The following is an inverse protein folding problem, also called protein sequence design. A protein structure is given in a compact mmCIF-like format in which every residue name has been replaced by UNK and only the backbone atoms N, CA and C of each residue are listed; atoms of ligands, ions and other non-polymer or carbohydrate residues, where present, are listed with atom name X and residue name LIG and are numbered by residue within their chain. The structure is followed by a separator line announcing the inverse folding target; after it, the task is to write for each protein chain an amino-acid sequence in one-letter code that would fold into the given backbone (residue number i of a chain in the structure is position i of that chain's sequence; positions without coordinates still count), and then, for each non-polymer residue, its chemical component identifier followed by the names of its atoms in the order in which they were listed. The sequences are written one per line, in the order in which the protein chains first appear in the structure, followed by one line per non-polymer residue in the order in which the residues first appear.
data_IF_901840786724
#
_entry.id   IF_901840786724
#
_cell.length_a   1.000
_cell.length_b   1.000
_cell.length_c   1.000
_cell.angle_alpha   90.00
_cell.angle_beta   90.00
_cell.angle_gamma   90.00
#
_symmetry.space_group_name_H-M   'P 1'
#
loop_
_entity.id
_entity.type
_entity.pdbx_description
1 polymer ?
#
# COMPACT_ATOMS: atom_id res chain seq x y z
N UNK A 1 7.85 3.64 16.48
CA UNK A 1 9.18 3.60 17.75
C UNK A 1 9.47 2.45 18.50
N UNK A 2 10.55 2.62 19.17
CA UNK A 2 10.32 1.22 20.34
C UNK A 2 10.15 2.53 21.54
N UNK A 3 10.27 1.62 22.84
CA UNK A 3 9.93 2.31 23.64
C UNK A 3 11.12 3.16 24.28
N UNK A 4 12.09 2.60 24.05
CA UNK A 4 13.40 3.27 24.12
C UNK A 4 13.99 4.36 23.22
N UNK A 5 13.60 4.18 22.07
CA UNK A 5 13.49 6.03 21.25
C UNK A 5 12.87 6.69 21.30
N UNK A 6 11.73 6.38 22.06
CA UNK A 6 11.11 7.67 22.78
C UNK A 6 11.38 8.38 23.87
N UNK A 7 11.64 7.59 24.76
CA UNK A 7 12.49 8.41 26.22
C UNK A 7 13.50 8.97 25.22
N UNK A 8 14.24 8.21 24.29
CA UNK A 8 15.78 9.32 23.90
C UNK A 8 15.18 10.59 22.96
N UNK A 9 13.94 10.19 22.44
CA UNK A 9 13.77 11.71 22.08
C UNK A 9 13.56 12.72 22.88
N UNK A 10 12.09 11.98 23.95
CA UNK A 10 12.01 13.18 24.99
C UNK A 10 13.58 13.60 25.77
N UNK A 11 14.39 13.28 25.97
CA UNK A 11 15.48 13.91 26.37
C UNK A 11 16.38 14.57 25.41
N UNK A 12 16.57 14.65 24.07
CA UNK A 12 16.83 15.16 23.25
C UNK A 12 15.97 16.44 22.97
N UNK A 13 14.88 16.84 23.43
CA UNK A 13 13.71 17.87 23.53
C UNK A 13 14.00 18.06 23.88
N UNK A 14 14.46 17.87 25.40
CA UNK A 14 14.62 18.66 27.00
C UNK A 14 15.92 19.46 26.82
N UNK A 15 16.97 18.75 26.44
CA UNK A 15 18.41 19.59 25.81
C UNK A 15 18.54 20.36 25.62
N UNK A 16 17.38 20.42 24.22
CA UNK A 16 17.50 21.50 22.92
C UNK A 16 16.74 22.26 24.32
N UNK A 17 15.68 22.47 24.72
CA UNK A 17 14.70 23.61 25.42
C UNK A 17 15.62 24.26 26.52
N UNK A 18 16.84 23.75 27.41
CA UNK A 18 16.84 24.06 28.03
C UNK A 18 18.37 25.14 27.59
N UNK A 19 19.11 24.66 26.54
CA UNK A 19 20.04 25.32 25.76
C UNK A 19 19.30 26.17 25.32
N UNK A 20 18.19 26.38 24.61
CA UNK A 20 17.36 27.19 24.15
C UNK A 20 17.08 28.66 25.35
N UNK A 21 16.44 28.28 26.62
CA UNK A 21 16.54 28.82 27.56
C UNK A 21 17.08 29.56 28.05
N UNK A 22 18.68 28.62 28.15
CA UNK A 22 19.91 29.18 28.42
C UNK A 22 20.58 30.08 28.20
N UNK A 23 20.03 30.01 26.58
CA UNK A 23 21.27 30.55 25.63
C UNK A 23 22.16 32.02 25.69
N UNK A 24 22.04 32.77 26.90
CA UNK A 24 22.62 33.84 27.44
C UNK A 24 24.01 33.61 27.86
N UNK A 25 23.65 32.67 29.04
CA UNK A 25 25.07 31.92 29.26
C UNK A 25 26.09 30.58 28.43
N UNK A 26 25.40 30.14 27.73
CA UNK A 26 25.63 29.17 26.59
C UNK A 26 26.55 29.49 25.31
N UNK A 27 25.93 30.75 24.81
CA UNK A 27 26.18 30.92 23.96
C UNK A 27 27.75 31.80 23.36
N UNK A 28 28.52 31.84 24.76
CA UNK A 28 29.89 32.21 24.80
C UNK A 28 31.04 30.77 24.51
N UNK A 29 30.23 29.75 24.22
CA UNK A 29 30.92 28.39 24.21
C UNK A 29 31.86 28.37 22.63
N UNK A 30 32.77 27.94 22.95
CA UNK A 30 33.49 27.82 21.34
C UNK A 30 32.74 27.18 20.64
N UNK A 31 32.36 27.86 18.98
CA UNK A 31 31.27 26.64 18.38
C UNK A 31 29.93 26.23 18.65
N UNK A 32 29.67 27.30 19.58
CA UNK A 32 28.17 27.02 20.12
C UNK A 32 26.86 26.80 19.39
N UNK A 33 26.84 28.21 18.38
CA UNK A 33 26.08 28.12 17.34
C UNK A 33 25.94 27.57 16.58
N UNK A 34 27.20 26.82 16.02
CA UNK A 34 27.28 25.63 14.74
C UNK A 34 26.63 24.72 15.30
N UNK A 35 26.82 24.22 16.22
CA UNK A 35 26.72 22.46 17.18
C UNK A 35 25.11 22.94 17.39
N UNK A 36 24.81 23.99 18.29
CA UNK A 36 22.98 24.30 18.76
C UNK A 36 22.48 24.12 16.89
N UNK A 37 22.82 24.84 16.08
CA UNK A 37 22.11 24.72 15.28
C UNK A 37 21.83 23.39 14.28
N UNK A 38 23.03 22.55 14.05
CA UNK A 38 23.03 21.42 13.87
C UNK A 38 22.01 20.39 14.38
N UNK A 39 22.17 20.51 16.13
CA UNK A 39 21.39 19.50 16.86
C UNK A 39 19.68 19.88 16.87
N UNK A 40 19.57 21.14 16.68
CA UNK A 40 17.93 21.88 16.61
C UNK A 40 18.06 21.04 15.22
N UNK A 41 18.30 21.45 14.04
CA UNK A 41 18.17 20.79 12.91
C UNK A 41 17.75 19.37 13.15
N UNK A 42 18.87 18.23 13.97
CA UNK A 42 18.41 16.98 13.54
C UNK A 42 17.10 16.83 14.27
N UNK A 43 16.95 17.23 15.32
CA UNK A 43 15.66 16.85 16.38
C UNK A 43 14.86 17.53 15.30
N UNK A 44 14.69 18.15 14.33
CA UNK A 44 13.35 18.51 13.54
C UNK A 44 13.11 17.37 12.49
N UNK A 45 14.36 16.90 12.19
CA UNK A 45 14.03 15.69 11.41
C UNK A 45 13.71 14.51 12.20
N UNK A 46 13.81 14.26 13.43
CA UNK A 46 13.51 13.38 13.89
C UNK A 46 12.20 13.17 14.00
N UNK A 47 11.49 14.54 14.93
CA UNK A 47 10.08 14.77 14.61
C UNK A 47 9.56 14.28 13.55
N UNK A 48 10.11 14.92 12.21
CA UNK A 48 9.60 14.56 11.20
C UNK A 48 9.05 13.43 10.79
N UNK A 49 10.12 12.68 10.85
CA UNK A 49 10.26 11.15 10.84
C UNK A 49 9.51 10.16 11.79
N UNK A 50 9.10 11.33 13.20
CA UNK A 50 7.89 10.61 14.30
C UNK A 50 6.64 10.45 13.48
N UNK A 51 6.35 11.72 12.99
CA UNK A 51 5.12 12.07 12.32
C UNK A 51 4.53 11.30 11.45
N UNK A 52 5.46 11.32 10.34
CA UNK A 52 5.26 9.97 9.29
C UNK A 52 5.57 8.46 9.25
N UNK A 53 5.97 8.02 10.98
CA UNK A 53 5.59 6.99 11.37
C UNK A 53 4.24 6.62 12.17
N UNK A 54 3.86 8.13 12.91
CA UNK A 54 2.37 8.15 13.45
C UNK A 54 1.52 7.84 12.11
N UNK A 55 1.39 8.41 10.77
CA UNK A 55 0.39 8.45 9.59
C UNK A 55 -0.25 7.37 9.73
N UNK A 56 -1.77 7.67 9.75
CA UNK A 56 -2.60 6.28 9.82
C UNK A 56 -3.06 5.43 8.35
N UNK A 57 -2.28 4.56 8.15
CA UNK A 57 -2.67 3.93 6.69
C UNK A 57 -3.53 3.11 6.82
N UNK A 58 -4.56 3.13 7.71
CA UNK A 58 -5.61 2.13 8.55
C UNK A 58 -6.67 1.83 7.16
N UNK A 59 -6.75 3.43 6.97
CA UNK A 59 -7.65 4.07 5.74
C UNK A 59 -7.73 3.21 4.45
N UNK A 60 -6.23 3.54 3.95
CA UNK A 60 -5.63 2.93 2.63
C UNK A 60 -5.58 1.18 2.69
N UNK A 61 -5.66 0.21 3.96
CA UNK A 61 -5.28 -0.52 4.12
C UNK A 61 -6.91 -1.39 3.64
N UNK A 62 -8.06 -1.01 4.75
CA UNK A 62 -8.85 -0.92 4.26
C UNK A 62 -9.81 -1.24 3.14
N UNK A 63 -9.24 0.37 2.47
CA UNK A 63 -9.93 0.69 1.23
C UNK A 63 -9.17 -0.43 0.18
N UNK A 64 -8.14 -1.09 0.21
CA UNK A 64 -7.29 -2.22 -0.49
C UNK A 64 -8.01 -3.10 -0.22
N UNK A 65 -8.40 -3.29 0.56
CA UNK A 65 -9.05 -4.91 1.09
C UNK A 65 -10.41 -5.15 0.50
N UNK A 66 -11.55 -4.03 0.46
CA UNK A 66 -12.62 -3.63 0.38
C UNK A 66 -12.38 -3.48 -1.30
N UNK A 67 -11.51 -3.18 -2.11
CA UNK A 67 -11.16 -3.04 -3.60
C UNK A 67 -11.46 -4.33 -4.20
N UNK A 68 -9.93 -5.20 -3.51
CA UNK A 68 -9.95 -6.65 -3.40
C UNK A 68 -10.48 -7.78 -3.69
N UNK A 69 -11.65 -7.38 -2.53
CA UNK A 69 -12.98 -8.28 -2.33
C UNK A 69 -14.15 -7.96 -3.70
N UNK A 70 -14.29 -6.75 -4.23
CA UNK A 70 -15.18 -6.69 -4.78
C UNK A 70 -14.65 -6.65 -6.43
N UNK A 71 -13.43 -6.39 -6.64
CA UNK A 71 -12.52 -6.79 -7.75
C UNK A 71 -12.61 -8.46 -8.36
N UNK A 72 -12.48 -9.08 -6.90
CA UNK A 72 -12.28 -10.71 -7.02
C UNK A 72 -13.83 -10.96 -7.06
N UNK A 73 -14.86 -10.94 -6.54
CA UNK A 73 -16.43 -11.36 -6.26
C UNK A 73 -16.52 -11.02 -7.97
N UNK A 74 -16.37 -9.60 -8.93
CA UNK A 74 -16.40 -9.54 -10.11
C UNK A 74 -15.87 -10.42 -10.73
N UNK A 75 -14.33 -10.76 -10.96
CA UNK A 75 -13.71 -11.59 -11.17
C UNK A 75 -14.07 -13.07 -11.50
N UNK A 76 -14.48 -13.29 -10.16
CA UNK A 76 -14.99 -14.80 -9.71
C UNK A 76 -16.17 -15.06 -10.82
N UNK A 77 -17.12 -14.21 -10.68
CA UNK A 77 -18.30 -13.87 -11.89
C UNK A 77 -17.85 -14.01 -13.29
N UNK A 78 -16.93 -13.31 -13.90
CA UNK A 78 -16.56 -13.31 -15.28
C UNK A 78 -15.75 -14.76 -15.59
N UNK A 79 -15.26 -15.22 -14.39
CA UNK A 79 -14.65 -16.69 -14.69
C UNK A 79 -15.67 -17.56 -14.85
N UNK A 80 -16.83 -18.17 -13.87
CA UNK A 80 -17.64 -18.99 -13.77
C UNK A 80 -18.30 -18.90 -15.32
N UNK A 81 -18.98 -17.41 -15.79
CA UNK A 81 -19.26 -17.58 -17.18
C UNK A 81 -18.73 -17.60 -18.09
N UNK A 82 -17.44 -17.30 -18.37
CA UNK A 82 -16.81 -17.72 -19.32
C UNK A 82 -16.29 -18.95 -19.23
N UNK A 83 -16.26 -20.40 -18.03
CA UNK A 83 -16.06 -21.71 -18.17
C UNK A 83 -17.33 -22.01 -18.54
N UNK A 84 -19.01 -21.50 -18.25
CA UNK A 84 -19.55 -22.34 -18.45
C UNK A 84 -19.89 -22.16 -20.52
N UNK A 85 -19.29 -20.73 -20.89
CA UNK A 85 -19.20 -21.01 -22.04
C UNK A 85 -18.08 -21.92 -22.60
N UNK A 86 -16.72 -22.20 -22.18
CA UNK A 86 -16.04 -23.45 -22.74
C UNK A 86 -16.27 -24.50 -22.41
N UNK A 87 -17.31 -24.77 -21.60
CA UNK A 87 -17.77 -25.85 -21.32
C UNK A 87 -18.58 -26.60 -22.33
N UNK A 88 -19.74 -25.53 -22.58
CA UNK A 88 -20.53 -26.25 -23.27
C UNK A 88 -20.17 -25.83 -24.61
N UNK A 89 -18.79 -25.43 -25.43
CA UNK A 89 -18.66 -25.31 -26.95
C UNK A 89 -17.29 -26.16 -26.80
N UNK A 90 -17.07 -27.30 -25.54
CA UNK A 90 -16.14 -27.94 -26.14
C UNK A 90 -14.50 -27.23 -26.15
N UNK A 91 -14.20 -25.82 -25.55
CA UNK A 91 -12.91 -25.37 -25.78
C UNK A 91 -12.14 -26.02 -24.45
N UNK A 92 -11.90 -27.16 -24.58
CA UNK A 92 -10.87 -27.83 -23.45
C UNK A 92 -9.49 -26.48 -23.30
N UNK A 93 -9.04 -26.08 -24.31
CA UNK A 93 -8.00 -25.13 -24.10
C UNK A 93 -8.27 -24.16 -23.53
N UNK A 94 -9.59 -24.05 -23.42
CA UNK A 94 -9.83 -22.16 -22.65
C UNK A 94 -10.26 -22.69 -21.24
N UNK A 95 -10.40 -23.79 -20.95
CA UNK A 95 -10.85 -24.00 -19.49
C UNK A 95 -9.65 -23.60 -18.36
N UNK A 96 -8.25 -24.19 -18.55
CA UNK A 96 -7.54 -23.61 -17.06
C UNK A 96 -7.65 -22.50 -17.30
N UNK A 97 -7.24 -21.22 -18.52
CA UNK A 97 -6.72 -20.48 -18.25
C UNK A 97 -8.41 -19.08 -18.04
N UNK A 98 -9.24 -19.45 -18.44
CA UNK A 98 -10.66 -19.03 -17.42
C UNK A 98 -10.90 -19.52 -15.89
N UNK A 99 -10.48 -20.91 -15.59
CA UNK A 99 -11.27 -21.41 -14.39
C UNK A 99 -10.24 -20.60 -13.12
N UNK A 100 -10.84 -20.07 -12.19
CA UNK A 100 -10.53 -19.15 -10.77
C UNK A 100 -11.12 -19.37 -10.01
N UNK A 101 -10.87 -19.91 -8.71
CA UNK A 101 -11.86 -20.26 -7.57
C UNK A 101 -11.90 -18.81 -6.73
N UNK A 102 -13.08 -18.81 -6.48
CA UNK A 102 -13.48 -17.25 -5.53
C UNK A 102 -12.01 -17.16 -4.15
N UNK A 103 -12.28 -18.27 -4.03
CA UNK A 103 -10.94 -18.31 -2.71
C UNK A 103 -9.37 -18.10 -2.84
N UNK A 104 -9.29 -17.89 -4.34
CA UNK A 104 -7.75 -17.63 -4.68
C UNK A 104 -7.81 -16.01 -4.73
N UNK A 105 -9.34 -15.67 -5.17
CA UNK A 105 -9.32 -13.90 -5.06
C UNK A 105 -9.68 -13.65 -4.27
N UNK A 106 -10.04 -14.62 -2.97
CA UNK A 106 -10.27 -13.75 -1.52
C UNK A 106 -8.75 -13.48 -0.89
N UNK A 107 -8.02 -14.89 -0.88
CA UNK A 107 -6.70 -14.91 -0.16
C UNK A 107 -5.31 -15.08 -0.60
N UNK A 108 -5.88 -14.72 -2.12
CA UNK A 108 -5.06 -14.90 -2.97
C UNK A 108 -3.76 -13.80 -2.93
N UNK A 109 -2.80 -13.42 -3.67
CA UNK A 109 -1.60 -12.07 -3.45
C UNK A 109 -2.24 -10.65 -4.82
N UNK A 110 -1.70 -10.00 -3.73
CA UNK A 110 -2.01 -8.77 -4.82
C UNK A 110 -1.67 -8.55 -6.00
N UNK A 111 -0.91 -9.37 -6.86
CA UNK A 111 -0.34 -9.57 -7.95
C UNK A 111 -1.54 -10.90 -8.72
N UNK A 112 -1.77 -11.75 -8.10
CA UNK A 112 -2.20 -12.69 -8.35
C UNK A 112 -4.01 -12.02 -9.04
N UNK A 113 -4.36 -11.38 -7.63
CA UNK A 113 -5.99 -11.02 -8.13
C UNK A 113 -5.89 -9.42 -9.49
N UNK A 114 -4.78 -8.61 -9.40
CA UNK A 114 -4.61 -7.89 -10.21
C UNK A 114 -3.93 -8.49 -12.09
N UNK A 115 -3.62 -9.62 -12.00
CA UNK A 115 -2.58 -9.84 -13.17
C UNK A 115 -4.10 -10.57 -13.45
N UNK A 116 -4.82 -11.98 -13.04
CA UNK A 116 -6.05 -12.71 -12.98
C UNK A 116 -7.10 -12.08 -13.67
N UNK A 117 -7.08 -11.11 -13.00
CA UNK A 117 -8.70 -10.28 -13.31
C UNK A 117 -8.30 -9.40 -15.02
N UNK A 118 -7.34 -8.80 -14.86
CA UNK A 118 -6.52 -8.76 -16.22
C UNK A 118 -7.09 -9.55 -17.12
N UNK A 119 -6.12 -10.76 -17.46
CA UNK A 119 -6.09 -11.64 -18.03
C UNK A 119 -7.54 -12.24 -18.74
N UNK A 120 -8.39 -12.42 -17.30
CA UNK A 120 -9.73 -12.61 -17.82
C UNK A 120 -10.68 -10.96 -18.34
N UNK A 121 -10.21 -10.24 -18.14
CA UNK A 121 -10.78 -8.59 -18.61
C UNK A 121 -10.50 -8.83 -20.26
N UNK A 122 -9.32 -9.37 -20.68
CA UNK A 122 -8.79 -9.04 -22.33
C UNK A 122 -9.13 -10.74 -22.75
N UNK A 123 -9.14 -11.34 -22.34
CA UNK A 123 -10.57 -12.55 -22.89
C UNK A 123 -11.84 -12.94 -22.75
N UNK A 124 -12.50 -12.07 -22.43
CA UNK A 124 -13.89 -11.36 -22.35
C UNK A 124 -13.72 -10.82 -23.00
N UNK A 125 -13.22 -9.75 -23.28
CA UNK A 125 -13.14 -8.70 -24.44
C UNK A 125 -12.81 -9.42 -25.80
N UNK A 126 -12.08 -10.15 -26.01
CA UNK A 126 -11.71 -10.98 -27.73
C UNK A 126 -13.24 -11.84 -28.04
N UNK A 127 -14.06 -12.00 -26.68
CA UNK A 127 -15.01 -13.15 -26.87
C UNK A 127 -16.03 -12.54 -26.59
N UNK A 128 -16.66 -11.29 -26.52
CA UNK A 128 -17.59 -10.55 -26.08
C UNK A 128 -18.69 -11.07 -26.63
N UNK A 129 -19.05 -10.99 -28.16
CA UNK A 129 -20.19 -11.58 -28.37
C UNK A 129 -20.13 -12.75 -28.76
N UNK A 130 -19.98 -13.42 -28.23
CA UNK A 130 -19.81 -14.86 -28.26
C UNK A 130 -20.24 -15.69 -26.33
N UNK A 131 -20.12 -14.76 -26.05
CA UNK A 131 -20.05 -14.58 -24.14
C UNK A 131 -21.82 -13.81 -23.74
N UNK A 132 -22.05 -13.04 -25.07
CA UNK A 132 -23.62 -12.30 -24.72
C UNK A 132 -24.58 -12.95 -24.86
N UNK A 133 -24.68 -14.51 -24.48
CA UNK A 133 -25.89 -15.13 -24.64
C UNK A 133 -25.83 -15.90 -23.24
N UNK A 134 -24.24 -15.77 -22.43
CA UNK A 134 -24.30 -16.25 -21.12
C UNK A 134 -24.18 -15.06 -20.13
N UNK A 135 -25.25 -13.90 -20.60
CA UNK A 135 -25.39 -12.48 -19.49
C UNK A 135 -24.24 -11.85 -19.52
N UNK A 136 -23.21 -12.01 -20.41
CA UNK A 136 -21.82 -10.74 -20.10
C UNK A 136 -22.62 -9.76 -21.40
N UNK A 137 -22.23 -8.64 -20.39
CA UNK A 137 -22.59 -7.33 -21.68
C UNK A 137 -21.17 -6.48 -21.17
N UNK A 138 -21.23 -5.76 -22.21
CA UNK A 138 -19.83 -4.41 -22.46
C UNK A 138 -19.58 -3.28 -21.10
N UNK A 139 -21.09 -3.20 -20.43
CA UNK A 139 -21.28 -2.43 -19.13
C UNK A 139 -20.47 -3.14 -17.84
N UNK A 140 -20.63 -4.60 -18.09
CA UNK A 140 -19.99 -5.57 -17.03
C UNK A 140 -18.15 -5.75 -17.22
N UNK A 141 -17.71 -5.19 -18.48
CA UNK A 141 -16.20 -5.11 -18.63
C UNK A 141 -16.27 -3.76 -18.20
N UNK A 142 -16.61 -3.04 -18.73
CA UNK A 142 -16.36 -1.58 -18.00
C UNK A 142 -16.50 -1.33 -16.72
N UNK A 143 -17.22 -1.90 -15.52
CA UNK A 143 -17.20 -2.14 -14.23
C UNK A 143 -15.97 -2.78 -13.71
N UNK A 144 -15.83 -3.93 -14.20
CA UNK A 144 -14.51 -4.42 -14.23
C UNK A 144 -13.49 -3.72 -14.11
N UNK A 145 -12.86 -3.25 -15.43
CA UNK A 145 -11.95 -2.34 -15.42
C UNK A 145 -11.72 -1.22 -14.61
N UNK A 146 -12.87 -0.50 -14.53
CA UNK A 146 -12.70 0.61 -13.44
C UNK A 146 -12.57 0.34 -12.27
N UNK A 147 -12.78 -0.73 -12.22
CA UNK A 147 -12.64 -1.12 -10.35
C UNK A 147 -10.80 -2.20 -10.14
N UNK A 148 -10.49 -2.13 -11.76
CA UNK A 148 -9.23 -2.87 -11.91
C UNK A 148 -8.13 -1.80 -11.85
N UNK A 149 -8.60 -0.73 -12.42
CA UNK A 149 -7.58 0.54 -12.55
C UNK A 149 -7.39 1.21 -11.09
N UNK A 150 -9.09 1.13 -10.56
CA UNK A 150 -8.64 1.60 -9.22
C UNK A 150 -8.09 0.79 -7.82
N UNK A 151 -7.97 -0.10 -8.37
CA UNK A 151 -7.27 -1.13 -7.53
C UNK A 151 -5.58 -1.08 -7.88
N UNK A 152 -5.47 -1.08 -8.82
CA UNK A 152 -4.00 -0.57 -9.54
C UNK A 152 -3.30 0.43 -9.05
N UNK A 153 -4.12 1.43 -8.92
CA UNK A 153 -3.76 2.68 -8.31
C UNK A 153 -3.60 2.87 -6.66
N UNK A 154 -4.54 2.14 -5.88
CA UNK A 154 -4.17 1.48 -4.74
C UNK A 154 -2.67 0.89 -4.39
N UNK A 155 -2.57 -0.09 -5.25
CA UNK A 155 -0.90 -0.82 -5.09
C UNK A 155 0.22 0.37 -5.42
N UNK A 156 0.06 1.02 -6.48
CA UNK A 156 1.08 1.74 -6.75
C UNK A 156 1.55 2.76 -5.54
N UNK A 157 0.16 2.98 -4.65
CA UNK A 157 0.35 4.17 -3.76
C UNK A 157 1.39 3.53 -2.57
N UNK A 158 1.15 2.39 -2.65
CA UNK A 158 1.79 1.56 -1.02
C UNK A 158 3.24 1.07 -1.43
N UNK A 159 3.93 1.66 -0.10
CA UNK A 159 4.66 0.85 0.47
C UNK A 159 4.42 0.69 2.15
N UNK A 160 4.37 -0.73 1.85
CA UNK A 160 3.72 -0.89 2.80
C UNK A 160 4.12 -0.58 4.69
N UNK A 161 2.83 -0.40 5.24
CA UNK A 161 3.48 0.35 6.60
C UNK A 161 4.20 -0.31 7.45
N UNK A 162 4.77 -1.50 7.08
CA UNK A 162 5.89 -2.26 7.68
C UNK A 162 7.30 -2.05 7.81
N UNK A 163 6.92 -1.68 6.02
CA UNK A 163 8.30 -1.65 5.74
C UNK A 163 8.94 0.10 5.57
N UNK A 164 7.96 0.96 5.78
CA UNK A 164 8.03 2.42 6.00
C UNK A 164 8.62 2.59 7.45
N UNK A 165 7.53 1.64 8.26
CA UNK A 165 7.96 1.84 9.51
C UNK A 165 9.22 1.26 10.14
N UNK A 166 9.58 0.28 9.45
CA UNK A 166 11.13 -0.40 9.46
C UNK A 166 12.14 0.22 9.51
N UNK A 167 11.56 0.76 7.69
CA UNK A 167 12.77 2.12 7.32
C UNK A 167 13.15 3.58 8.23
N UNK A 168 12.03 3.95 8.76
CA UNK A 168 12.18 4.99 9.38
C UNK A 168 12.43 4.73 11.24
N UNK A 169 12.24 3.27 11.40
CA UNK A 169 12.84 3.10 12.65
C UNK A 169 13.99 2.72 12.49
N UNK A 170 14.43 2.24 11.51
CA UNK A 170 16.19 2.11 11.26
C UNK A 170 16.63 2.91 10.68
N UNK A 171 16.06 4.08 10.79
CA UNK A 171 16.87 5.57 10.17
C UNK A 171 17.10 6.47 11.36
N UNK A 172 15.56 6.13 12.45
CA UNK A 172 15.57 6.95 13.68
C UNK A 172 16.88 6.29 14.82
N UNK A 173 16.91 5.14 14.26
CA UNK A 173 18.27 3.84 15.49
C UNK A 173 19.19 4.89 14.59
N UNK A 174 19.64 4.98 13.69
CA UNK A 174 20.95 5.63 13.03
C UNK A 174 21.28 6.96 13.27
N UNK A 175 20.02 7.54 13.53
CA UNK A 175 20.32 9.17 13.75
C UNK A 175 20.68 9.08 15.64
N UNK A 176 20.04 8.03 16.78
CA UNK A 176 19.92 8.01 17.81
C UNK A 176 21.86 7.25 18.31
N UNK A 177 21.93 6.69 17.81
CA UNK A 177 23.55 6.00 17.79
C UNK A 177 24.82 6.57 17.80
N UNK A 178 24.34 7.30 17.30
CA UNK A 178 25.17 8.40 16.94
C UNK A 178 25.49 9.91 17.93
#
# INVERSE_FOLDING_TARGET
MTHEQQIRMMMFQVARDYLANNHDVVKALPNYSFWYDRFTQSIGLLMEMTVEQGRNTNGISVLKNDLKKRLGDMAFNLSSRMYAYAMQNDLTAMKPDVYNPLSRFRFGTDSYVRDCSRRLYDLAQEHLEKLSPYGMTAPMLDALLVKLQLYEQVLSKQPTKVSQVMAVTSRIGMCLMR
#
